data_IF_694134102403
#
_entry.id   IF_694134102403
#
_cell.length_a   1.000
_cell.length_b   1.000
_cell.length_c   1.000
_cell.angle_alpha   90.00
_cell.angle_beta   90.00
_cell.angle_gamma   90.00
#
_symmetry.space_group_name_H-M   'P 1'
#
loop_
_entity.id
_entity.type
_entity.pdbx_description
1 polymer ?
#
# COMPACT_ATOMS: atom_id res chain seq x y z
N UNK A 1 25.76 -5.11 -24.68
CA UNK A 1 25.54 -5.78 -23.43
C UNK A 1 24.60 -5.04 -22.46
N UNK A 2 23.80 -6.27 -22.24
CA UNK A 2 22.52 -5.39 -21.19
C UNK A 2 22.90 -6.28 -20.04
N UNK A 3 23.42 -5.34 -18.92
CA UNK A 3 23.79 -5.60 -18.05
C UNK A 3 21.93 -6.10 -17.57
N UNK A 4 22.05 -7.49 -16.75
CA UNK A 4 20.55 -8.35 -15.86
C UNK A 4 20.75 -6.83 -14.60
N UNK A 5 19.01 -6.06 -14.51
CA UNK A 5 19.32 -5.72 -13.93
C UNK A 5 19.00 -6.52 -12.58
N UNK A 6 20.08 -6.48 -11.58
CA UNK A 6 20.31 -7.16 -10.59
C UNK A 6 18.94 -7.06 -8.91
N UNK A 7 18.21 -7.33 -9.44
CA UNK A 7 16.91 -6.70 -8.24
C UNK A 7 17.38 -7.81 -7.04
N UNK A 8 18.61 -7.62 -6.08
CA UNK A 8 18.74 -8.19 -5.08
C UNK A 8 18.30 -7.13 -4.01
N UNK A 9 16.92 -6.91 -4.58
CA UNK A 9 15.82 -6.07 -3.14
C UNK A 9 15.24 -6.66 -2.11
N UNK A 10 15.85 -6.27 -0.96
CA UNK A 10 15.52 -7.21 0.28
C UNK A 10 13.96 -8.34 0.02
N UNK A 11 14.20 -8.95 0.43
CA UNK A 11 12.83 -9.91 0.32
C UNK A 11 11.40 -9.07 1.08
N UNK A 12 11.31 -7.95 1.90
CA UNK A 12 10.61 -7.37 1.95
C UNK A 12 10.24 -5.61 0.72
N UNK A 13 11.19 -5.42 0.12
CA UNK A 13 11.24 -4.68 -0.86
C UNK A 13 10.55 -5.69 -2.08
N UNK A 14 10.61 -6.18 -2.08
CA UNK A 14 9.80 -7.48 -3.28
C UNK A 14 8.68 -7.50 -2.96
N UNK A 15 7.99 -7.73 -1.97
CA UNK A 15 6.73 -7.74 -1.33
C UNK A 15 6.00 -6.33 -1.58
N UNK A 16 6.75 -5.58 -1.92
CA UNK A 16 6.35 -3.91 -1.38
C UNK A 16 5.96 -3.82 -3.04
N UNK A 17 6.85 -4.33 -3.92
CA UNK A 17 7.03 -4.14 -5.48
C UNK A 17 5.72 -5.08 -5.61
N UNK A 18 5.17 -5.80 -5.57
CA UNK A 18 4.26 -7.09 -5.69
C UNK A 18 2.85 -6.48 -5.17
N UNK A 19 2.73 -6.16 -3.69
CA UNK A 19 1.69 -5.10 -3.42
C UNK A 19 1.38 -4.01 -4.19
N UNK A 20 2.40 -3.11 -4.62
CA UNK A 20 2.42 -2.27 -5.54
C UNK A 20 1.88 -2.33 -6.78
N UNK A 21 2.15 -3.74 -7.47
CA UNK A 21 1.60 -4.11 -8.49
C UNK A 21 0.35 -4.47 -8.62
N UNK A 22 -0.32 -5.37 -7.65
CA UNK A 22 -1.03 -5.71 -7.44
C UNK A 22 -2.44 -4.40 -7.37
N UNK A 23 -1.71 -3.41 -6.41
CA UNK A 23 -2.74 -2.44 -6.45
C UNK A 23 -3.41 -1.97 -7.91
N UNK A 24 -2.14 -1.72 -8.51
CA UNK A 24 -2.23 -1.01 -9.61
C UNK A 24 -3.22 -1.67 -10.78
N UNK A 25 -3.06 -3.48 -10.95
CA UNK A 25 -3.19 -4.31 -11.79
C UNK A 25 -5.33 -4.52 -11.42
N UNK A 26 -5.50 -4.64 -10.45
CA UNK A 26 -6.96 -4.02 -9.66
C UNK A 26 -7.41 -2.71 -9.58
N UNK A 27 -6.64 -1.79 -9.51
CA UNK A 27 -7.67 -0.48 -10.21
C UNK A 27 -7.54 -0.39 -11.64
N UNK A 28 -6.74 -0.74 -12.20
CA UNK A 28 -7.14 -1.01 -13.61
C UNK A 28 -8.55 -2.15 -13.87
N UNK A 29 -8.44 -2.99 -13.36
CA UNK A 29 -9.50 -3.77 -13.84
C UNK A 29 -10.99 -3.40 -12.61
N UNK A 30 -10.93 -1.34 -12.40
CA UNK A 30 -12.01 -1.50 -11.77
C UNK A 30 -12.83 -2.75 -10.22
N UNK A 31 -11.66 -2.98 -9.90
CA UNK A 31 -11.67 -3.75 -8.78
C UNK A 31 -11.94 -3.21 -7.53
N UNK A 32 -10.67 -2.40 -7.64
CA UNK A 32 -10.46 -1.24 -6.30
C UNK A 32 -10.92 0.15 -6.97
N UNK A 33 -11.59 0.60 -6.23
CA UNK A 33 -11.77 2.14 -6.19
C UNK A 33 -10.72 3.03 -5.55
N UNK A 34 -10.93 4.08 -6.06
CA UNK A 34 -9.78 5.34 -4.58
C UNK A 34 -10.04 5.14 -2.93
N UNK A 35 -11.40 5.25 -2.76
CA UNK A 35 -12.19 5.03 -1.82
C UNK A 35 -11.97 3.82 -0.61
N UNK A 36 -11.15 2.57 -1.74
CA UNK A 36 -11.20 1.42 -0.72
C UNK A 36 -9.79 1.46 -0.71
N UNK A 37 -8.69 1.77 -1.05
CA UNK A 37 -7.75 2.24 -1.33
C UNK A 37 -7.30 3.27 -0.17
N UNK A 38 -7.80 4.56 -0.02
CA UNK A 38 -8.21 4.94 0.46
C UNK A 38 -8.35 4.67 2.20
N UNK A 39 -9.40 3.90 2.00
CA UNK A 39 -9.72 2.67 3.42
C UNK A 39 -8.34 1.72 3.73
N UNK A 40 -8.21 1.11 2.79
CA UNK A 40 -6.97 0.34 3.08
C UNK A 40 -5.86 1.03 3.76
N UNK A 41 -5.27 2.61 3.61
CA UNK A 41 -4.29 3.32 4.01
C UNK A 41 -4.93 3.36 5.52
N UNK A 42 -6.09 4.10 5.41
CA UNK A 42 -6.46 4.52 6.83
C UNK A 42 -6.41 3.22 8.37
N UNK A 43 -6.95 1.98 7.45
CA UNK A 43 -7.24 0.32 8.03
C UNK A 43 -5.36 0.30 8.10
N UNK A 44 -4.18 0.47 7.35
CA UNK A 44 -2.87 0.34 8.01
C UNK A 44 -2.33 1.21 9.19
N UNK A 45 -2.99 2.41 8.73
CA UNK A 45 -2.38 3.19 9.59
C UNK A 45 -2.60 2.91 10.98
N UNK A 46 -4.16 2.65 11.17
CA UNK A 46 -4.83 1.89 12.47
C UNK A 46 -4.43 1.14 13.04
N UNK A 47 -3.88 0.47 12.58
CA UNK A 47 -2.77 -0.86 12.96
C UNK A 47 -1.61 -0.47 13.72
N UNK A 48 -1.01 0.58 12.87
CA UNK A 48 0.26 1.32 13.76
C UNK A 48 -0.27 2.02 14.92
N UNK A 49 -1.20 2.68 15.14
CA UNK A 49 -1.57 3.35 15.99
C UNK A 49 -2.29 2.72 17.36
N UNK A 50 -2.92 1.38 17.26
CA UNK A 50 -3.81 0.45 17.93
C UNK A 50 -2.95 -1.14 18.14
N UNK A 51 -1.53 -0.93 17.90
CA UNK A 51 -1.02 -2.03 18.41
C UNK A 51 -1.33 -3.34 18.93
N UNK A 52 -1.57 -2.61 20.23
CA UNK A 52 -1.86 -3.63 21.79
C UNK A 52 -3.31 -3.81 21.57
N UNK A 53 -3.88 -3.31 20.68
CA UNK A 53 -5.79 -4.00 20.54
C UNK A 53 -5.78 -4.28 19.31
N UNK A 54 -5.05 -4.92 18.02
CA UNK A 54 -4.87 -4.98 16.77
C UNK A 54 -5.44 -6.59 17.05
N UNK A 55 -6.77 -6.96 16.81
CA UNK A 55 -6.50 -8.49 16.51
C UNK A 55 -5.24 -9.58 15.83
N UNK A 56 -4.86 -8.66 15.01
CA UNK A 56 -3.84 -9.17 13.88
C UNK A 56 -2.22 -8.63 14.57
N UNK A 57 -1.52 -9.87 14.76
CA UNK A 57 -0.01 -9.48 15.92
C UNK A 57 0.70 -9.03 14.53
N UNK A 58 1.10 -8.01 14.08
CA UNK A 58 2.15 -7.50 13.60
C UNK A 58 3.30 -6.99 14.02
N UNK A 59 4.45 -6.75 13.74
CA UNK A 59 5.56 -6.31 13.94
C UNK A 59 5.22 -4.70 14.14
N UNK A 60 5.85 -3.78 15.08
CA UNK A 60 5.89 -2.57 15.07
C UNK A 60 6.55 -2.07 13.87
N UNK A 61 7.77 -2.08 13.73
CA UNK A 61 8.69 -1.57 13.21
C UNK A 61 8.10 -1.64 11.54
N UNK A 62 7.69 -3.15 11.13
CA UNK A 62 7.18 -3.86 9.75
C UNK A 62 5.96 -2.69 9.18
N UNK A 63 4.83 -2.91 10.73
CA UNK A 63 3.73 -2.15 10.48
C UNK A 63 3.73 -0.62 9.81
N UNK A 64 4.71 -0.01 10.53
CA UNK A 64 5.00 1.47 10.82
C UNK A 64 5.87 2.22 8.95
N UNK A 65 7.09 1.18 8.50
CA UNK A 65 7.35 1.00 7.28
C UNK A 65 6.17 0.93 6.42
N UNK A 66 4.80 -0.56 6.33
CA UNK A 66 4.15 -0.42 5.59
C UNK A 66 3.42 0.55 5.65
N UNK A 67 2.80 1.13 6.66
CA UNK A 67 1.83 2.54 6.82
C UNK A 67 2.49 3.94 5.92
N UNK A 68 4.14 3.75 5.72
CA UNK A 68 4.42 4.86 5.09
C UNK A 68 4.24 4.86 3.56
N UNK A 69 4.83 3.46 3.29
CA UNK A 69 4.76 2.84 2.00
C UNK A 69 3.23 2.90 1.09
N UNK A 70 2.38 2.56 1.88
CA UNK A 70 0.67 2.45 1.85
C UNK A 70 0.24 3.63 1.43
N UNK A 71 0.45 4.57 2.41
CA UNK A 71 0.65 6.08 1.76
C UNK A 71 1.25 6.80 0.84
N UNK A 72 2.56 6.24 0.43
CA UNK A 72 2.68 7.11 -0.81
C UNK A 72 2.14 5.85 -2.20
N UNK A 73 1.95 5.21 -1.67
CA UNK A 73 1.12 4.51 -2.99
C UNK A 73 -0.49 4.90 -3.65
N UNK A 74 -1.11 5.35 -2.33
CA UNK A 74 -2.66 6.34 -2.52
C UNK A 74 -1.74 7.30 -2.93
N UNK A 75 -1.03 8.03 -2.41
CA UNK A 75 -0.48 9.31 -3.32
C UNK A 75 -0.39 9.55 -5.17
N UNK A 76 0.77 7.89 -5.23
CA UNK A 76 0.83 7.34 -6.47
C UNK A 76 -0.59 7.52 -7.38
N UNK A 77 -1.28 6.60 -6.60
CA UNK A 77 -2.40 6.02 -7.49
C UNK A 77 -3.59 7.46 -7.49
N UNK A 78 -3.66 8.33 -6.45
CA UNK A 78 -4.38 9.70 -6.43
C UNK A 78 -3.67 10.54 -7.99
N UNK A 79 -2.55 10.44 -8.10
CA UNK A 79 -2.06 11.17 -8.96
C UNK A 79 -2.25 10.64 -10.52
N UNK A 80 -2.08 9.65 -10.93
CA UNK A 80 -1.72 8.64 -11.52
C UNK A 80 -3.05 8.81 -12.20
N UNK A 81 -4.35 8.02 -11.58
CA UNK A 81 -5.47 7.20 -11.83
C UNK A 81 -6.76 8.41 -11.72
N UNK A 82 -6.30 9.61 -10.97
CA UNK A 82 -7.26 10.35 -10.56
C UNK A 82 -8.46 9.96 -9.98
N UNK A 83 -9.75 10.54 -9.77
CA UNK A 83 -11.05 9.97 -9.01
C UNK A 83 -11.82 10.61 -7.61
N UNK A 84 -12.71 10.51 -7.31
CA UNK A 84 -13.44 10.90 -6.31
C UNK A 84 -12.89 10.01 -4.77
N UNK A 85 -12.51 10.86 -4.23
CA UNK A 85 -11.98 10.86 -2.47
C UNK A 85 -13.21 10.08 -2.23
N UNK A 86 -13.08 9.42 -1.14
CA UNK A 86 -13.82 8.66 0.04
C UNK A 86 -14.66 10.12 0.10
N UNK A 87 -16.18 10.12 0.31
CA UNK A 87 -16.50 11.11 1.11
C UNK A 87 -16.26 10.94 2.15
N UNK A 88 -16.01 11.58 3.23
CA UNK A 88 -15.94 11.89 4.30
C UNK A 88 -17.74 11.94 5.25
N UNK A 89 -17.96 11.45 5.21
CA UNK A 89 -19.66 11.14 5.85
C UNK A 89 -19.34 11.41 7.16
#
# INVERSE_FOLDING_TARGET
MATPLKLEADPEDKNLVILQSLICLLREKNVLSRADIEELCDKVQARVANHDSDPLPCQKDGARAAATEVAQIGDYIGRKYGGKHRRSI
#
